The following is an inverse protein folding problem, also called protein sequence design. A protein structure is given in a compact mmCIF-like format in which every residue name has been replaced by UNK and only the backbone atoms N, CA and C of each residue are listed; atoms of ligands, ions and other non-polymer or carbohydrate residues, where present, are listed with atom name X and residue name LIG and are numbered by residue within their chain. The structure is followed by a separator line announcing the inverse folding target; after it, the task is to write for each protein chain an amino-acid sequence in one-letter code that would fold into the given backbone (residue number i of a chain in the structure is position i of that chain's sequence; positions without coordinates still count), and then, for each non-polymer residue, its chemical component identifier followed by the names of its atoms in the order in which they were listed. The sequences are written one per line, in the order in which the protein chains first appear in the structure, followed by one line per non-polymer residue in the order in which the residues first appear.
data_IF_561775195397
#
_entry.id   IF_561775195397
#
_cell.length_a   1.000
_cell.length_b   1.000
_cell.length_c   1.000
_cell.angle_alpha   90.00
_cell.angle_beta   90.00
_cell.angle_gamma   90.00
#
_symmetry.space_group_name_H-M   'P 1'
#
loop_
_entity.id
_entity.type
_entity.pdbx_description
1 polymer ?
#
# COMPACT_ATOMS: atom_id res chain seq x y z
N UNK A 1 -16.89 18.89 -4.66
CA UNK A 1 -15.48 17.89 -5.54
C UNK A 1 -14.75 17.65 -4.05
N UNK A 2 -14.11 19.13 -3.86
CA UNK A 2 -12.96 18.61 -2.93
C UNK A 2 -12.85 17.89 -1.88
N UNK A 3 -14.21 17.58 -0.76
CA UNK A 3 -14.98 17.10 0.20
C UNK A 3 -14.64 15.44 -0.41
N UNK A 4 -15.12 14.98 -1.47
CA UNK A 4 -15.31 14.06 -1.31
C UNK A 4 -14.08 13.23 -2.03
N UNK A 5 -12.91 14.09 -2.59
CA UNK A 5 -11.52 13.80 -2.83
C UNK A 5 -10.72 13.21 -1.32
N UNK A 6 -11.36 14.58 -0.46
CA UNK A 6 -10.62 13.97 0.65
C UNK A 6 -10.73 13.07 1.50
N UNK A 7 -12.64 12.64 1.48
CA UNK A 7 -13.00 11.89 2.28
C UNK A 7 -12.27 10.60 1.77
N UNK A 8 -12.19 10.20 0.06
CA UNK A 8 -12.23 9.16 -0.37
C UNK A 8 -10.28 9.13 -0.29
N UNK A 9 -9.61 9.64 0.15
CA UNK A 9 -8.10 9.57 0.44
C UNK A 9 -8.43 9.04 1.62
N UNK A 10 -8.85 9.41 2.41
CA UNK A 10 -8.81 9.56 4.32
C UNK A 10 -9.20 7.70 4.29
N UNK A 11 -10.15 7.35 3.68
CA UNK A 11 -10.92 6.44 3.63
C UNK A 11 -10.21 5.44 2.61
N UNK A 12 -9.17 5.48 1.70
CA UNK A 12 -8.04 4.70 0.75
C UNK A 12 -6.95 4.22 2.37
N UNK A 13 -6.40 5.80 2.68
CA UNK A 13 -5.47 5.27 3.64
C UNK A 13 -6.06 4.75 5.19
N UNK A 14 -6.73 4.23 5.73
CA UNK A 14 -7.30 4.10 6.96
C UNK A 14 -7.07 2.14 6.88
N UNK A 15 -7.27 1.74 5.91
CA UNK A 15 -6.95 0.39 6.19
C UNK A 15 -5.57 -0.12 5.97
N UNK A 16 -4.81 1.12 5.94
CA UNK A 16 -3.59 0.67 5.59
C UNK A 16 -2.55 1.03 6.87
N UNK A 17 -3.11 1.97 7.85
CA UNK A 17 -3.06 1.98 9.14
C UNK A 17 -3.69 0.79 10.12
N UNK A 18 -4.24 0.22 9.59
CA UNK A 18 -5.11 -0.79 10.67
C UNK A 18 -4.41 -2.34 10.01
N UNK A 19 -3.91 -2.58 9.13
CA UNK A 19 -2.54 -3.33 8.47
C UNK A 19 -1.42 -3.29 9.25
N UNK A 20 -1.05 -2.12 8.82
CA UNK A 20 0.47 -2.09 9.65
C UNK A 20 0.53 -2.04 11.16
N UNK A 21 -0.94 -1.66 11.91
CA UNK A 21 -0.79 -2.08 13.39
C UNK A 21 -0.95 -4.05 13.37
N UNK A 22 -1.66 -4.20 12.27
CA UNK A 22 -1.34 -5.96 12.58
C UNK A 22 -1.00 -6.90 12.54
N UNK A 23 0.54 -6.14 11.55
CA UNK A 23 1.91 -6.49 11.64
C UNK A 23 2.81 -6.63 12.61
N UNK A 24 2.49 -5.73 13.72
CA UNK A 24 3.20 -6.10 14.82
C UNK A 24 2.14 -7.01 16.14
N UNK A 25 1.10 -6.93 15.90
CA UNK A 25 0.31 -7.57 17.24
C UNK A 25 0.10 -8.84 16.66
N UNK A 26 0.06 -9.28 15.23
CA UNK A 26 -0.16 -10.74 14.70
C UNK A 26 0.92 -11.19 13.86
N UNK A 27 2.29 -11.18 14.54
CA UNK A 27 3.20 -11.03 13.88
C UNK A 27 3.54 -12.25 13.11
N UNK A 28 3.23 -13.47 14.18
CA UNK A 28 3.07 -14.79 14.11
C UNK A 28 2.11 -15.25 12.96
N UNK A 29 0.91 -14.75 12.91
CA UNK A 29 0.12 -15.17 11.89
C UNK A 29 0.75 -15.14 10.68
N UNK A 30 1.77 -13.52 10.33
CA UNK A 30 2.42 -13.46 9.05
C UNK A 30 3.33 -14.27 8.85
N UNK A 31 3.96 -14.68 9.61
CA UNK A 31 5.06 -15.39 9.61
C UNK A 31 4.44 -17.03 9.22
N UNK A 32 3.59 -17.16 9.38
CA UNK A 32 2.83 -18.35 8.91
C UNK A 32 2.69 -18.41 7.51
N UNK A 33 2.41 -17.29 7.33
CA UNK A 33 1.69 -16.72 5.82
C UNK A 33 3.38 -16.01 5.13
N UNK A 34 4.08 -16.39 5.64
CA UNK A 34 5.36 -15.88 5.25
C UNK A 34 5.54 -16.78 3.82
N UNK A 35 6.34 -17.17 2.74
CA UNK A 35 6.76 -17.74 1.38
C UNK A 35 8.20 -17.84 1.92
N UNK A 36 8.91 -18.89 1.90
CA UNK A 36 10.53 -18.99 1.49
C UNK A 36 11.13 -18.93 1.01
N UNK A 37 10.51 -17.59 -0.68
CA UNK A 37 11.31 -16.62 -1.24
C UNK A 37 11.14 -15.12 -0.43
N UNK A 38 10.24 -14.93 0.84
CA UNK A 38 10.45 -13.55 1.47
C UNK A 38 12.13 -14.09 2.64
N UNK A 39 12.92 -12.82 2.72
CA UNK A 39 14.16 -13.03 3.63
C UNK A 39 13.30 -12.51 4.97
N UNK A 40 14.56 -12.83 5.97
CA UNK A 40 14.77 -12.10 7.08
C UNK A 40 13.46 -12.43 8.04
N UNK A 41 11.85 -13.62 7.79
CA UNK A 41 11.11 -13.62 8.97
C UNK A 41 10.72 -12.21 9.35
N UNK A 42 10.33 -12.45 11.10
CA UNK A 42 9.66 -11.37 11.94
C UNK A 42 10.26 -10.15 11.31
N UNK A 43 11.48 -9.74 10.75
CA UNK A 43 12.10 -8.54 10.60
C UNK A 43 11.29 -8.17 9.32
N UNK A 44 11.35 -8.84 8.37
CA UNK A 44 10.37 -8.28 7.03
C UNK A 44 8.88 -7.79 7.31
N UNK A 45 8.08 -8.72 8.59
CA UNK A 45 6.83 -8.14 8.59
C UNK A 45 6.89 -6.93 9.99
N UNK A 46 7.55 -6.96 10.30
CA UNK A 46 7.99 -5.34 10.95
C UNK A 46 8.32 -4.21 10.44
N UNK A 47 9.23 -4.26 9.67
CA UNK A 47 9.20 -3.22 8.72
C UNK A 47 8.08 -3.12 7.55
N UNK A 48 7.51 -4.26 7.29
CA UNK A 48 5.86 -3.47 6.26
C UNK A 48 4.97 -3.15 6.87
N UNK A 49 4.75 -3.69 8.52
CA UNK A 49 4.30 -2.82 9.01
C UNK A 49 4.62 -1.32 9.20
N UNK A 50 5.53 -0.57 9.28
CA UNK A 50 6.30 0.18 9.62
C UNK A 50 5.80 0.94 8.30
N UNK A 51 6.24 0.39 7.76
CA UNK A 51 6.09 1.20 5.89
C UNK A 51 4.78 1.73 5.20
N UNK A 52 3.49 0.49 6.03
CA UNK A 52 2.05 0.77 5.96
C UNK A 52 1.41 2.29 6.57
N UNK A 53 2.38 1.88 7.70
CA UNK A 53 1.77 3.48 9.00
C UNK A 53 2.37 4.61 8.81
N UNK A 54 3.66 4.55 7.83
CA UNK A 54 4.00 5.59 7.18
C UNK A 54 3.78 5.93 5.66
N UNK A 55 3.48 5.26 4.85
CA UNK A 55 2.72 5.44 4.19
C UNK A 55 0.84 5.94 4.40
N UNK A 56 0.31 5.30 5.52
CA UNK A 56 -0.99 6.17 5.26
C UNK A 56 -0.98 7.33 5.94
N UNK A 57 -0.19 7.79 7.00
CA UNK A 57 0.22 9.27 7.82
C UNK A 57 0.70 10.22 6.43
N UNK A 58 1.52 9.80 5.31
CA UNK A 58 1.68 10.36 4.36
C UNK A 58 0.60 10.83 3.61
N UNK A 59 -0.41 9.88 3.52
CA UNK A 59 -1.51 9.98 2.29
C UNK A 59 -2.50 11.17 3.25
N UNK A 60 -2.95 10.87 4.33
CA UNK A 60 -3.77 11.58 5.24
C UNK A 60 -3.20 13.12 5.38
N UNK A 61 -2.02 13.22 5.54
CA UNK A 61 -1.07 14.47 5.61
C UNK A 61 -0.85 15.30 4.68
N UNK A 62 -1.08 14.59 3.35
CA UNK A 62 -0.51 14.95 2.05
C UNK A 62 1.19 15.44 2.36
N UNK A 63 1.77 14.97 2.97
CA UNK A 63 3.12 15.18 2.75
C UNK A 63 4.20 13.77 2.64
N UNK A 64 4.30 14.35 1.30
CA UNK A 64 5.76 13.51 0.23
C UNK A 64 4.20 12.04 -0.16
N UNK A 65 3.15 12.51 -0.27
CA UNK A 65 1.93 11.63 -1.05
C UNK A 65 2.31 11.05 -2.30
N UNK A 66 2.47 11.70 -3.27
CA UNK A 66 3.39 11.20 -4.60
C UNK A 66 3.95 10.19 -4.09
N UNK A 67 5.41 10.10 -3.30
CA UNK A 67 6.73 9.24 -3.15
C UNK A 67 5.44 7.94 -2.55
N UNK A 68 4.62 8.16 -1.48
CA UNK A 68 4.59 7.56 0.02
C UNK A 68 3.08 6.61 -1.01
N UNK A 69 2.92 6.91 -1.87
CA UNK A 69 1.58 5.99 -3.12
C UNK A 69 2.43 5.47 -3.76
N UNK A 70 3.52 5.81 -4.82
CA UNK A 70 4.13 4.84 -5.25
C UNK A 70 5.33 3.69 -4.68
N UNK A 71 5.22 4.20 -3.55
CA UNK A 71 6.35 3.08 -2.56
C UNK A 71 5.11 1.95 -2.20
N UNK A 72 3.78 2.71 -1.71
CA UNK A 72 2.77 1.84 -1.17
C UNK A 72 2.59 0.45 -2.47
N UNK A 73 1.87 1.36 -3.54
CA UNK A 73 2.16 0.41 -5.03
C UNK A 73 3.30 -0.84 -5.57
N UNK A 74 4.39 -0.43 -5.00
CA UNK A 74 5.43 -1.55 -5.05
C UNK A 74 5.17 -2.20 -4.00
N UNK A 75 5.14 -1.92 -2.40
CA UNK A 75 4.75 -3.07 -1.90
C UNK A 75 3.95 -4.01 -2.28
N UNK A 76 2.87 -3.67 -2.41
CA UNK A 76 1.79 -4.37 -3.16
C UNK A 76 1.76 -5.49 -4.06
N UNK A 77 2.89 -4.18 -4.86
CA UNK A 77 3.27 -5.73 -6.13
C UNK A 77 3.82 -6.85 -5.65
N UNK A 78 5.03 -6.19 -4.53
CA UNK A 78 5.68 -7.49 -3.70
C UNK A 78 5.09 -8.02 -3.39
N UNK A 79 3.72 -7.80 -2.22
CA UNK A 79 3.03 -9.03 -1.94
C UNK A 79 2.24 -9.85 -2.73
N UNK A 80 1.49 -9.04 -4.12
CA UNK A 80 1.27 -10.14 -5.05
C UNK A 80 1.89 -11.45 -5.67
N UNK A 81 3.31 -10.63 -5.97
CA UNK A 81 4.44 -11.91 -6.75
C UNK A 81 4.57 -13.13 -5.82
N UNK A 82 5.16 -12.18 -4.48
CA UNK A 82 6.34 -12.81 -3.28
C UNK A 82 4.76 -13.83 -2.24
N UNK A 83 3.72 -13.57 -1.60
CA UNK A 83 2.61 -13.98 -1.24
C UNK A 83 1.26 -14.71 -1.62
N UNK A 84 1.09 -13.83 -2.58
CA UNK A 84 -0.60 -14.12 -3.05
C UNK A 84 -0.56 -15.03 -4.11
N UNK A 85 0.88 -14.49 -5.06
CA UNK A 85 0.58 -15.82 -6.42
C UNK A 85 1.06 -17.04 -5.75
N UNK A 86 1.88 -17.12 -5.34
CA UNK A 86 2.70 -18.18 -5.00
C UNK A 86 1.42 -19.27 -4.27
N UNK A 87 0.61 -18.27 -3.36
CA UNK A 87 -0.51 -19.35 -2.13
C UNK A 87 -1.60 -19.53 -3.27
N UNK A 88 -1.92 -19.44 -3.95
CA UNK A 88 -2.68 -19.43 -5.16
C UNK A 88 -2.76 -20.71 -5.87
N UNK A 89 -1.84 -20.86 -6.14
CA UNK A 89 -1.58 -22.17 -6.92
C UNK A 89 -0.95 -23.54 -5.43
N UNK A 90 -0.45 -22.92 -4.47
CA UNK A 90 -0.01 -24.02 -3.56
C UNK A 90 -0.50 -24.46 -2.27
N UNK A 91 -1.55 -22.87 -1.89
CA UNK A 91 -1.92 -22.60 -0.69
C UNK A 91 -3.34 -23.65 -0.85
N UNK A 92 -3.88 -24.13 0.63
CA UNK A 92 -5.16 -24.41 0.93
C UNK A 92 -6.43 -24.11 1.03
N UNK A 93 -6.28 -22.76 1.31
CA UNK A 93 -7.98 -21.69 0.82
C UNK A 93 -7.41 -20.89 -0.17
N UNK A 94 -7.37 -21.54 -1.82
CA UNK A 94 -6.94 -20.65 -2.71
C UNK A 94 -8.37 -19.34 -3.15
N UNK A 95 -9.87 -19.17 -2.71
CA UNK A 95 -10.55 -18.83 -2.50
C UNK A 95 -10.03 -17.18 -1.39
N UNK A 96 -9.97 -17.48 -0.16
CA UNK A 96 -9.23 -16.35 0.13
C UNK A 96 -7.84 -15.47 -0.29
N UNK A 97 -7.14 -16.25 -0.70
CA UNK A 97 -6.11 -16.02 -1.67
C UNK A 97 -6.51 -14.87 -2.69
N UNK A 98 -7.24 -15.69 -3.67
CA UNK A 98 -7.98 -14.94 -4.79
C UNK A 98 -8.31 -13.78 -4.60
N UNK A 99 -9.20 -13.69 -3.42
CA UNK A 99 -9.89 -12.26 -3.31
C UNK A 99 -8.67 -11.56 -2.59
N UNK A 100 -7.95 -11.90 -1.66
CA UNK A 100 -6.22 -11.34 -1.22
C UNK A 100 -6.08 -10.50 -2.71
N UNK A 101 -5.54 -11.30 -3.28
CA UNK A 101 -5.24 -11.15 -4.93
C UNK A 101 -5.69 -9.76 -5.37
N UNK A 102 -6.99 -10.42 -5.45
CA UNK A 102 -7.72 -8.86 -6.67
C UNK A 102 -8.38 -7.36 -5.98
N UNK A 103 -8.22 -7.78 -4.60
CA UNK A 103 -8.44 -6.57 -3.03
C UNK A 103 -6.47 -5.87 -3.56
N UNK A 104 -5.49 -6.39 -3.40
CA UNK A 104 -4.08 -5.73 -3.51
C UNK A 104 -4.07 -5.16 -4.90
N UNK A 105 -4.30 -6.07 -6.05
CA UNK A 105 -4.51 -5.03 -7.29
C UNK A 105 -5.31 -3.82 -7.17
N UNK A 106 -6.70 -4.04 -6.63
CA UNK A 106 -7.34 -2.64 -6.66
C UNK A 106 -6.97 -1.40 -6.18
N UNK A 107 -6.25 -1.87 -4.59
CA UNK A 107 -5.46 -1.08 -3.92
C UNK A 107 -4.11 -0.23 -4.46
N UNK A 108 -3.33 -0.97 -5.43
CA UNK A 108 -2.44 -0.91 -5.67
C UNK A 108 -2.27 0.25 -7.39
N UNK A 109 -3.73 -0.53 -7.72
CA UNK A 109 -4.33 0.88 -8.69
C UNK A 109 -4.51 2.09 -8.37
N UNK A 110 -5.03 2.41 -6.73
CA UNK A 110 -5.71 3.35 -6.04
C UNK A 110 -4.55 4.25 -5.95
N UNK A 111 -3.49 3.40 -5.76
CA UNK A 111 -2.49 4.24 -5.02
C UNK A 111 -1.66 4.58 -6.48
N UNK A 112 -1.58 4.17 -7.39
CA UNK A 112 -0.82 4.75 -8.68
C UNK A 112 -1.48 5.84 -8.85
N UNK A 113 -3.20 5.51 -9.27
CA UNK A 113 -3.82 6.89 -9.60
C UNK A 113 -3.75 8.03 -8.41
N UNK A 114 -3.78 7.94 -7.26
CA UNK A 114 -3.10 8.90 -6.27
C UNK A 114 -1.87 9.71 -6.61
N UNK A 115 -1.20 8.83 -7.15
CA UNK A 115 0.65 9.64 -7.40
C UNK A 115 0.11 10.26 -8.41
N UNK A 116 -0.30 9.99 -9.42
CA UNK A 116 -0.86 10.57 -10.43
C UNK A 116 -1.37 11.93 -10.67
N UNK A 117 -2.21 12.03 -9.80
CA UNK A 117 -3.15 12.95 -9.54
C UNK A 117 -2.00 14.33 -8.31
N UNK A 118 -1.46 14.29 -8.03
CA UNK A 118 -0.37 14.73 -7.33
C UNK A 118 0.68 15.14 -7.90
N UNK A 119 1.08 13.93 -8.73
CA UNK A 119 1.98 14.35 -9.90
C UNK A 119 1.82 15.79 -10.57
N UNK A 120 0.76 15.31 -11.32
CA UNK A 120 0.24 16.88 -12.56
C UNK A 120 0.28 18.04 -11.60
N UNK A 121 -0.48 18.10 -10.19
CA UNK A 121 -1.00 18.89 -9.27
C UNK A 121 0.97 19.96 -9.35
N UNK A 122 1.80 19.44 -8.99
CA UNK A 122 2.71 19.87 -8.44
C UNK A 122 3.75 20.42 -10.09
N UNK A 123 3.32 19.62 -10.96
CA UNK A 123 3.40 20.32 -12.35
C UNK A 123 3.51 21.56 -12.58
N UNK A 124 1.87 21.43 -12.71
CA UNK A 124 1.13 22.73 -12.65
C UNK A 124 1.50 24.21 -11.88
N UNK A 125 1.83 23.46 -10.77
CA UNK A 125 2.16 24.59 -10.00
C UNK A 125 3.69 25.14 -10.47
N UNK A 126 4.22 24.18 -10.74
CA UNK A 126 6.17 24.67 -10.91
C UNK A 126 5.91 25.60 -12.45
N UNK A 127 4.85 25.31 -12.98
CA UNK A 127 4.60 26.04 -14.38
C UNK A 127 4.59 27.33 -14.26
N UNK A 128 3.36 27.36 -13.39
CA UNK A 128 2.52 29.05 -12.88
C UNK A 128 3.83 29.69 -12.03
N UNK A 129 4.51 29.29 -11.47
CA UNK A 129 5.53 30.11 -10.58
C UNK A 129 6.92 30.09 -11.32
N UNK A 130 7.14 29.91 -12.47
CA UNK A 130 8.33 30.07 -13.89
C UNK A 130 7.57 31.22 -14.51
N UNK A 131 6.70 31.52 -14.81
CA UNK A 131 5.59 32.36 -15.79
C UNK A 131 5.62 33.76 -14.80
N UNK A 132 5.89 34.00 -13.09
CA UNK A 132 6.44 35.32 -12.30
C UNK A 132 7.30 35.57 -12.58
#
# INVERSE_FOLDING_TARGET
MKHITTLGRILFAIPFAIFGINHFLMTDYYLGILTSFVPMGAYTIILTGIMLIAASISIITKKFIKQATLLLALLLLIFILTIHIPHLFNGTDQTATLIALLKDISLMGGSMMIAGIYSESEESKKKENKIK
#
